data_IF_771533618802
#
_entry.id   IF_771533618802
#
_cell.length_a   1.000
_cell.length_b   1.000
_cell.length_c   1.000
_cell.angle_alpha   90.00
_cell.angle_beta   90.00
_cell.angle_gamma   90.00
#
_symmetry.space_group_name_H-M   'P 1'
#
loop_
_entity.id
_entity.type
_entity.pdbx_description
1 polymer ?
#
# COMPACT_ATOMS: atom_id res chain seq x y z
N UNK A 1 -17.54 15.66 54.23
CA UNK A 1 -16.53 14.60 53.94
C UNK A 1 -16.34 13.88 52.89
N UNK A 2 -16.23 13.82 51.37
CA UNK A 2 -14.84 13.55 51.00
C UNK A 2 -14.20 14.69 49.41
N UNK A 3 -13.62 15.12 49.67
CA UNK A 3 -12.95 15.96 48.78
C UNK A 3 -11.74 15.53 47.70
N UNK A 4 -12.09 15.60 46.40
CA UNK A 4 -11.44 15.92 45.57
C UNK A 4 -10.83 14.51 45.16
N UNK A 5 -10.51 13.96 43.83
CA UNK A 5 -9.25 14.20 42.92
C UNK A 5 -9.92 13.82 41.00
N UNK A 6 -10.29 15.00 41.23
CA UNK A 6 -10.49 15.70 39.74
C UNK A 6 -9.78 17.02 39.84
N UNK A 7 -8.05 17.29 40.05
CA UNK A 7 -7.71 18.38 39.84
C UNK A 7 -6.20 18.04 39.60
N UNK A 8 -6.15 18.44 38.23
CA UNK A 8 -4.76 18.60 37.04
C UNK A 8 -3.78 18.43 37.95
N UNK A 9 -2.41 17.34 37.26
CA UNK A 9 -1.57 17.77 37.78
C UNK A 9 -0.59 17.08 36.21
N UNK A 10 -0.07 17.87 35.50
CA UNK A 10 0.91 17.51 34.50
C UNK A 10 0.84 16.64 33.23
N UNK A 11 0.54 17.40 32.52
CA UNK A 11 1.52 17.92 31.11
C UNK A 11 2.36 16.53 30.26
N UNK A 12 2.29 15.44 30.12
CA UNK A 12 2.86 14.52 29.32
C UNK A 12 1.99 13.58 29.30
N UNK A 13 1.26 13.14 28.16
CA UNK A 13 0.66 12.45 27.68
C UNK A 13 1.69 11.14 27.50
N UNK A 14 1.93 10.16 28.49
CA UNK A 14 2.83 8.96 28.59
C UNK A 14 2.04 7.68 28.44
N UNK A 15 0.94 8.45 27.16
CA UNK A 15 0.27 6.39 26.79
C UNK A 15 1.16 6.33 25.15
N UNK A 16 2.31 5.87 25.63
CA UNK A 16 3.44 4.88 24.72
C UNK A 16 2.42 4.36 24.19
N UNK A 17 1.46 4.15 23.38
CA UNK A 17 0.85 3.05 22.39
C UNK A 17 2.50 2.09 22.00
N UNK A 18 2.33 1.25 22.12
CA UNK A 18 3.24 0.25 21.85
C UNK A 18 3.43 0.36 20.43
N UNK A 19 4.21 0.85 19.82
CA UNK A 19 4.40 0.82 18.76
C UNK A 19 5.24 -0.20 17.93
N UNK A 20 3.67 -0.96 17.66
CA UNK A 20 3.79 -2.42 17.17
C UNK A 20 4.92 -2.03 15.91
N UNK A 21 5.49 -3.44 16.08
CA UNK A 21 6.83 -3.36 15.40
C UNK A 21 6.46 -3.35 14.00
N UNK A 22 5.87 -2.51 13.07
CA UNK A 22 5.55 -3.23 11.63
C UNK A 22 7.10 -3.52 11.10
N UNK A 23 8.36 -3.36 11.67
CA UNK A 23 9.69 -3.55 10.96
C UNK A 23 9.67 -4.43 9.37
N UNK A 24 9.19 -5.49 9.66
CA UNK A 24 8.96 -6.21 8.03
C UNK A 24 8.14 -5.24 7.27
N UNK A 25 6.85 -4.82 7.06
CA UNK A 25 6.46 -4.21 6.50
C UNK A 25 7.03 -2.53 5.73
N UNK A 26 7.93 -1.94 6.82
CA UNK A 26 8.26 -0.97 6.49
C UNK A 26 9.81 -1.13 5.36
N UNK A 27 10.07 -2.33 5.83
CA UNK A 27 11.48 -2.72 4.70
C UNK A 27 10.77 -3.25 3.42
N UNK A 28 9.88 -3.71 3.51
CA UNK A 28 8.68 -4.50 2.29
C UNK A 28 8.78 -3.34 1.48
N UNK A 29 7.85 -2.67 1.93
CA UNK A 29 7.57 -1.15 1.02
C UNK A 29 8.72 -0.20 0.71
N UNK A 30 9.42 -0.06 1.54
CA UNK A 30 11.10 0.08 0.68
C UNK A 30 11.39 -0.55 -0.31
N UNK A 31 11.62 -1.50 -0.41
CA UNK A 31 11.83 -2.54 -1.69
C UNK A 31 11.26 -2.67 -3.03
N UNK A 32 9.90 -1.99 -2.48
CA UNK A 32 8.78 -2.18 -4.05
C UNK A 32 9.14 -0.47 -4.05
N UNK A 33 9.43 0.28 -3.49
CA UNK A 33 9.25 1.78 -3.62
C UNK A 33 10.67 2.32 -5.18
N UNK A 34 11.95 1.38 -4.17
CA UNK A 34 13.14 1.38 -4.91
C UNK A 34 12.88 0.74 -6.58
N UNK A 35 12.09 -0.53 -6.36
CA UNK A 35 11.57 -1.53 -7.67
C UNK A 35 10.73 -0.71 -8.82
N UNK A 36 9.43 0.18 -8.31
CA UNK A 36 8.56 0.98 -9.01
C UNK A 36 10.20 2.16 -9.53
N UNK A 37 10.56 2.75 -8.69
CA UNK A 37 11.32 4.14 -9.19
C UNK A 37 12.70 3.54 -10.17
N UNK A 38 13.49 2.55 -10.18
CA UNK A 38 14.06 2.23 -11.28
C UNK A 38 13.42 1.60 -12.20
N UNK A 39 12.06 1.63 -12.42
CA UNK A 39 11.35 0.73 -13.09
C UNK A 39 10.84 1.86 -13.94
N UNK A 40 10.47 3.10 -13.45
CA UNK A 40 9.91 4.42 -14.10
C UNK A 40 10.70 4.64 -14.59
N UNK A 41 11.82 4.85 -14.29
CA UNK A 41 13.04 5.74 -15.15
C UNK A 41 13.48 4.89 -15.96
N UNK A 42 13.22 3.84 -15.91
CA UNK A 42 13.98 2.74 -17.01
C UNK A 42 13.09 2.87 -18.52
N UNK A 43 11.97 3.39 -17.91
CA UNK A 43 10.63 3.31 -19.40
C UNK A 43 11.12 4.96 -19.35
N UNK A 44 11.51 5.70 -18.45
CA UNK A 44 11.07 6.99 -18.98
C UNK A 44 9.72 8.23 -18.37
N UNK A 45 9.12 7.10 -17.67
CA UNK A 45 7.71 7.50 -17.03
C UNK A 45 8.02 8.36 -15.65
N UNK A 46 9.07 8.71 -15.58
CA UNK A 46 8.88 9.24 -13.93
C UNK A 46 8.50 10.80 -13.94
N UNK A 47 8.39 11.41 -15.03
CA UNK A 47 8.41 13.03 -14.93
C UNK A 47 6.62 13.01 -14.55
N UNK A 48 5.67 11.85 -14.89
CA UNK A 48 4.28 12.55 -14.86
C UNK A 48 3.67 11.49 -13.96
N UNK A 49 2.88 11.81 -12.89
CA UNK A 49 2.09 10.64 -12.33
C UNK A 49 0.87 9.99 -13.37
N UNK A 50 0.96 10.99 -14.69
CA UNK A 50 -0.49 10.59 -15.42
C UNK A 50 0.07 9.28 -16.11
N UNK A 51 1.11 9.53 -16.79
CA UNK A 51 1.91 8.84 -17.77
C UNK A 51 2.22 6.86 -16.79
N UNK A 52 2.44 7.16 -15.64
CA UNK A 52 2.73 6.24 -14.67
C UNK A 52 1.31 4.90 -14.58
N UNK A 53 0.24 6.23 -14.55
CA UNK A 53 -1.35 5.13 -14.25
C UNK A 53 -1.58 5.03 -15.72
N UNK A 54 -1.51 5.08 -16.65
CA UNK A 54 -2.21 5.20 -17.94
C UNK A 54 -1.18 3.74 -18.20
N UNK A 55 0.55 4.10 -18.34
CA UNK A 55 1.39 2.71 -18.14
C UNK A 55 0.66 1.15 -17.63
N UNK A 56 1.00 1.69 -15.67
CA UNK A 56 0.53 0.62 -15.62
C UNK A 56 -0.53 -0.04 -15.46
N UNK A 57 -1.51 0.91 -15.86
CA UNK A 57 -3.29 0.90 -16.18
C UNK A 57 -3.50 -0.27 -17.22
N UNK A 58 -2.77 0.28 -18.62
CA UNK A 58 -2.32 -0.78 -19.79
C UNK A 58 -1.98 -2.03 -19.20
N UNK A 59 -1.29 -2.62 -18.62
CA UNK A 59 -0.90 -3.41 -18.57
C UNK A 59 -1.44 -4.42 -17.26
N UNK A 60 -1.77 -3.75 -16.70
CA UNK A 60 -3.07 -4.47 -15.47
C UNK A 60 -4.25 -4.23 -16.67
N UNK A 61 -4.83 -4.06 -17.10
CA UNK A 61 -6.10 -4.06 -17.91
C UNK A 61 -5.50 -5.40 -19.12
N UNK A 62 -4.44 -5.59 -19.95
CA UNK A 62 -4.04 -6.93 -20.52
C UNK A 62 -4.39 -8.27 -19.66
N UNK A 63 -3.54 -8.00 -18.40
CA UNK A 63 -3.56 -9.01 -17.37
C UNK A 63 -4.91 -9.40 -17.01
N UNK A 64 -5.67 -8.55 -16.51
CA UNK A 64 -6.85 -8.98 -15.95
C UNK A 64 -7.93 -9.40 -17.36
N UNK A 65 -7.90 -8.95 -18.35
CA UNK A 65 -8.09 -9.47 -19.93
C UNK A 65 -8.09 -10.86 -19.83
N UNK A 66 -6.82 -11.56 -19.75
CA UNK A 66 -6.55 -12.79 -19.59
C UNK A 66 -6.96 -13.41 -18.33
N UNK A 67 -6.86 -13.30 -17.54
CA UNK A 67 -7.52 -13.40 -16.27
C UNK A 67 -8.78 -14.07 -16.24
N UNK A 68 -9.61 -12.62 -16.50
CA UNK A 68 -10.62 -13.24 -17.01
C UNK A 68 -11.60 -14.11 -18.26
N UNK A 69 -10.64 -14.11 -19.01
CA UNK A 69 -10.70 -14.79 -20.36
C UNK A 69 -10.63 -16.27 -19.87
N UNK A 70 -9.31 -16.23 -18.38
CA UNK A 70 -9.24 -18.19 -18.13
C UNK A 70 -10.48 -18.17 -17.30
N UNK A 71 -10.95 -17.39 -16.52
CA UNK A 71 -12.02 -17.32 -15.20
C UNK A 71 -13.63 -17.98 -16.28
N UNK A 72 -13.64 -17.10 -17.27
CA UNK A 72 -15.21 -17.13 -18.27
C UNK A 72 -15.40 -18.60 -18.98
N UNK A 73 -13.34 -19.26 -19.03
CA UNK A 73 -13.58 -20.62 -19.92
C UNK A 73 -13.77 -21.21 -18.75
N UNK A 74 -13.03 -21.63 -17.92
CA UNK A 74 -13.16 -22.79 -16.84
C UNK A 74 -14.70 -22.74 -16.33
N UNK A 75 -15.37 -21.56 -16.39
CA UNK A 75 -16.97 -21.48 -15.64
C UNK A 75 -17.80 -21.79 -16.95
N UNK A 76 -17.12 -21.83 -18.12
CA UNK A 76 -18.23 -22.44 -19.47
C UNK A 76 -17.94 -23.38 -20.15
N UNK A 77 -16.01 -24.17 -20.10
CA UNK A 77 -16.30 -25.51 -20.36
C UNK A 77 -15.86 -26.17 -19.39
N UNK A 78 -16.20 -26.07 -18.07
CA UNK A 78 -15.71 -27.17 -16.92
C UNK A 78 -14.78 -27.77 -16.63
N UNK A 79 -13.56 -27.25 -16.51
CA UNK A 79 -12.33 -27.86 -15.50
C UNK A 79 -12.32 -27.46 -14.60
#
# INVERSE_FOLDING_TARGET
MTKNLLSTKSGESILTYPHQHFKPLKKFYHYISELFKKTNKYFGIEGSTSDQVWFYGFYVTCISMIVLTLMITGILYGF
#
